data_IF_711493322153
#
_entry.id   IF_711493322153
#
_cell.length_a   1.000
_cell.length_b   1.000
_cell.length_c   1.000
_cell.angle_alpha   90.00
_cell.angle_beta   90.00
_cell.angle_gamma   90.00
#
_symmetry.space_group_name_H-M   'P 1'
#
loop_
_entity.id
_entity.type
_entity.pdbx_description
1 polymer ?
#
# COMPACT_ATOMS: atom_id res chain seq x y z
N UNK A 1 -25.02 -4.28 -8.31
CA UNK A 1 -25.07 -4.71 -6.95
C UNK A 1 -23.38 -4.47 -6.85
N UNK A 2 -23.50 -3.68 -5.59
CA UNK A 2 -22.19 -3.35 -4.89
C UNK A 2 -22.13 -4.32 -3.69
N UNK A 3 -21.22 -4.75 -3.16
CA UNK A 3 -20.47 -5.42 -2.53
C UNK A 3 -19.56 -4.43 -1.15
N UNK A 4 -20.35 -4.37 -0.11
CA UNK A 4 -19.50 -3.03 1.03
C UNK A 4 -18.99 -4.46 1.78
N UNK A 5 -17.62 -3.78 1.73
CA UNK A 5 -16.42 -4.69 2.12
C UNK A 5 -16.61 -4.70 3.73
N UNK A 6 -16.86 -4.13 4.21
CA UNK A 6 -17.11 -4.13 5.95
C UNK A 6 -18.01 -5.32 6.02
N UNK A 7 -18.78 -6.02 5.32
CA UNK A 7 -19.81 -7.02 5.56
C UNK A 7 -20.16 -8.36 4.21
N UNK A 8 -19.45 -7.84 3.24
CA UNK A 8 -19.44 -8.52 2.10
C UNK A 8 -20.68 -9.10 1.82
N UNK A 9 -21.94 -7.62 1.84
CA UNK A 9 -23.35 -7.83 1.92
C UNK A 9 -23.49 -7.56 -0.09
N UNK A 10 -24.33 -8.45 -0.39
CA UNK A 10 -24.91 -8.07 -1.65
C UNK A 10 -25.87 -6.69 -1.55
N UNK A 11 -26.13 -5.19 -1.74
CA UNK A 11 -27.00 -5.00 -1.36
C UNK A 11 -27.90 -5.03 -2.71
N UNK A 12 -28.89 -6.02 -2.36
CA UNK A 12 -30.38 -6.06 -3.39
C UNK A 12 -31.42 -4.38 -3.16
N UNK A 13 -30.63 -3.38 -4.98
CA UNK A 13 -31.89 -2.76 -4.66
C UNK A 13 -33.24 -3.56 -4.81
N UNK A 14 -33.90 -3.74 -3.86
CA UNK A 14 -35.53 -4.27 -3.85
C UNK A 14 -36.08 -3.02 -3.11
N UNK A 15 -36.83 -2.09 -3.83
CA UNK A 15 -37.16 -1.04 -2.41
C UNK A 15 -38.79 -1.77 -2.23
N UNK A 16 -39.23 -1.66 -1.62
CA UNK A 16 -39.84 -2.44 -0.61
C UNK A 16 -39.12 -3.98 0.25
N UNK A 17 -38.46 -4.02 0.94
CA UNK A 17 -39.19 -5.26 2.36
C UNK A 17 -37.87 -5.33 3.24
N UNK A 18 -37.98 -5.43 4.29
CA UNK A 18 -37.50 -5.20 5.81
C UNK A 18 -36.02 -5.64 5.49
N UNK A 19 -35.37 -5.15 6.62
CA UNK A 19 -33.76 -5.21 6.77
C UNK A 19 -33.10 -6.53 6.86
N UNK A 20 -32.83 -7.48 5.80
CA UNK A 20 -32.43 -8.65 6.23
C UNK A 20 -31.07 -8.72 7.18
N UNK A 21 -31.30 -8.87 8.44
CA UNK A 21 -29.54 -9.45 9.03
C UNK A 21 -28.77 -10.43 8.12
N UNK A 22 -28.10 -10.39 7.00
CA UNK A 22 -27.13 -11.47 7.04
C UNK A 22 -26.14 -11.54 7.95
N UNK A 23 -26.13 -12.22 8.95
CA UNK A 23 -25.05 -12.46 9.62
C UNK A 23 -23.66 -13.25 9.21
N UNK A 24 -22.78 -11.88 8.89
CA UNK A 24 -21.49 -12.30 8.45
C UNK A 24 -20.63 -13.21 9.48
N UNK A 25 -20.03 -13.82 8.73
CA UNK A 25 -18.87 -14.61 9.75
C UNK A 25 -17.45 -13.30 9.41
N UNK A 26 -17.19 -13.33 10.50
CA UNK A 26 -16.15 -12.79 11.17
C UNK A 26 -14.66 -13.17 10.41
N UNK A 27 -13.84 -12.44 9.48
CA UNK A 27 -12.69 -13.09 8.93
C UNK A 27 -11.63 -13.89 9.84
N UNK A 28 -11.78 -14.00 11.43
CA UNK A 28 -11.93 -14.88 12.80
C UNK A 28 -12.29 -15.97 12.24
N UNK A 29 -12.77 -15.94 10.88
CA UNK A 29 -13.95 -17.30 10.75
C UNK A 29 -12.91 -18.02 9.75
N UNK A 30 -11.73 -17.51 9.32
CA UNK A 30 -10.48 -18.19 8.26
C UNK A 30 -8.91 -18.14 9.13
N UNK A 31 -8.91 -18.86 9.93
CA UNK A 31 -7.32 -18.41 11.22
C UNK A 31 -6.13 -19.11 10.03
N UNK A 32 -6.34 -19.57 9.00
CA UNK A 32 -5.31 -20.22 8.24
C UNK A 32 -5.22 -19.23 6.74
N UNK A 33 -5.74 -18.51 6.88
CA UNK A 33 -6.16 -17.69 5.08
C UNK A 33 -4.74 -17.15 4.78
N UNK A 34 -3.93 -17.87 3.69
CA UNK A 34 -2.54 -17.50 3.59
C UNK A 34 -2.85 -16.42 1.90
N UNK A 35 -3.66 -16.63 1.47
CA UNK A 35 -4.37 -15.71 0.47
C UNK A 35 -5.37 -14.73 0.29
N UNK A 36 -5.28 -13.43 0.25
CA UNK A 36 -6.57 -12.82 0.22
C UNK A 36 -6.28 -12.18 -0.93
N UNK A 37 -6.90 -12.98 -2.00
CA UNK A 37 -7.19 -11.99 -3.87
C UNK A 37 -8.90 -11.12 -3.52
N UNK A 38 -8.80 -10.51 -3.45
CA UNK A 38 -10.41 -9.59 -3.68
C UNK A 38 -10.29 -8.39 -5.46
N UNK A 39 -9.06 -8.28 -5.76
CA UNK A 39 -8.95 -7.26 -6.71
C UNK A 39 -9.61 -7.79 -7.89
N UNK A 40 -9.75 -6.18 -8.91
CA UNK A 40 -10.98 -6.43 -9.68
C UNK A 40 -12.39 -6.30 -9.55
N UNK A 41 -12.75 -5.48 -8.87
CA UNK A 41 -14.22 -5.95 -7.81
C UNK A 41 -14.76 -4.21 -7.88
N UNK A 42 -15.95 -4.59 -7.39
CA UNK A 42 -16.24 -2.88 -7.05
C UNK A 42 -17.09 -2.83 -5.19
N UNK A 43 -15.84 -3.51 -5.06
CA UNK A 43 -15.85 -3.85 -3.40
C UNK A 43 -15.41 -2.49 -2.72
N UNK A 44 -15.91 -1.33 -1.98
CA UNK A 44 -15.85 -0.32 -1.13
C UNK A 44 -16.11 -0.59 0.46
N UNK A 45 -15.96 0.71 0.87
CA UNK A 45 -15.65 0.61 2.41
C UNK A 45 -14.33 1.12 2.80
N UNK A 46 -13.77 0.64 4.20
CA UNK A 46 -12.39 1.04 4.83
C UNK A 46 -11.98 -0.89 4.92
N UNK A 47 -10.48 -0.42 4.82
CA UNK A 47 -9.72 -1.49 5.27
C UNK A 47 -9.63 -1.81 6.74
N UNK A 48 -10.26 -2.91 6.95
CA UNK A 48 -10.72 -2.97 8.69
C UNK A 48 -9.66 -3.71 9.54
N UNK A 49 -9.21 -2.82 10.85
CA UNK A 49 -8.29 -3.15 11.34
C UNK A 49 -7.90 -4.55 11.87
N UNK A 50 -9.34 -5.46 11.77
CA UNK A 50 -9.01 -6.58 12.32
C UNK A 50 -8.37 -7.87 10.65
N UNK A 51 -8.35 -7.14 10.01
CA UNK A 51 -7.33 -7.99 9.09
C UNK A 51 -6.22 -8.10 9.36
N UNK A 52 -5.06 -7.01 10.51
CA UNK A 52 -3.86 -7.60 10.85
C UNK A 52 -4.07 -9.12 12.03
N UNK A 53 -5.22 -9.23 12.19
CA UNK A 53 -5.70 -10.73 13.07
C UNK A 53 -5.31 -11.84 12.14
N UNK A 54 -5.19 -12.27 10.66
CA UNK A 54 -4.80 -12.97 10.05
C UNK A 54 -3.22 -12.87 9.43
N UNK A 55 -2.76 -13.10 10.68
CA UNK A 55 -0.87 -13.15 10.66
C UNK A 55 -0.32 -14.34 9.68
N UNK A 56 -1.12 -15.43 9.20
CA UNK A 56 -0.72 -16.10 8.02
C UNK A 56 -0.28 -15.77 6.54
N UNK A 57 -1.58 -15.05 6.04
CA UNK A 57 -1.31 -14.15 5.36
C UNK A 57 -0.14 -13.67 4.74
N UNK A 58 -0.07 -13.96 3.80
CA UNK A 58 1.88 -14.06 2.52
C UNK A 58 1.03 -12.89 1.46
N UNK A 59 0.28 -13.17 0.65
CA UNK A 59 -0.52 -12.24 -0.56
C UNK A 59 -1.50 -11.90 0.28
N UNK A 60 -1.19 -10.23 0.19
CA UNK A 60 -2.90 -9.64 0.22
C UNK A 60 -3.24 -8.40 -1.70
N UNK A 61 -3.81 -8.59 -2.38
CA UNK A 61 -4.77 -8.29 -3.29
C UNK A 61 -5.69 -7.44 -3.37
N UNK A 62 -5.76 -6.25 -2.81
CA UNK A 62 -7.23 -5.24 -2.71
C UNK A 62 -7.12 -3.97 -4.34
N UNK A 63 -6.22 -4.68 -5.18
CA UNK A 63 -6.19 -3.28 -6.25
C UNK A 63 -7.64 -3.41 -7.27
N UNK A 64 -7.71 -2.34 -7.62
CA UNK A 64 -8.77 -2.09 -8.70
C UNK A 64 -10.12 -2.48 -7.76
N UNK A 65 -10.35 -1.80 -6.89
CA UNK A 65 -11.74 -1.20 -6.29
C UNK A 65 -12.06 -0.24 -5.72
N UNK A 66 -12.57 0.24 -4.95
CA UNK A 66 -13.29 1.57 -3.91
C UNK A 66 -13.13 1.66 -2.93
N UNK A 67 -11.73 1.36 -2.52
CA UNK A 67 -11.61 1.11 -0.88
C UNK A 67 -11.40 2.39 -0.52
N UNK A 68 -11.54 3.10 0.78
CA UNK A 68 -11.11 4.46 1.12
C UNK A 68 -10.72 4.46 2.44
N UNK A 69 -10.58 5.54 2.33
CA UNK A 69 -10.04 6.38 4.17
C UNK A 69 -8.61 5.55 4.27
N UNK A 70 -8.01 5.68 5.81
CA UNK A 70 -6.52 5.42 5.58
C UNK A 70 -5.96 3.87 5.56
N UNK A 71 -4.79 3.56 5.50
CA UNK A 71 -4.34 2.06 5.83
C UNK A 71 -4.02 2.01 7.32
N UNK A 72 -5.19 0.95 7.83
CA UNK A 72 -4.66 0.37 9.06
C UNK A 72 -3.54 0.21 9.46
N UNK A 73 -2.98 0.56 10.57
CA UNK A 73 -1.73 0.41 11.69
C UNK A 73 -1.33 -0.93 11.63
N UNK A 74 -2.30 -1.61 12.09
CA UNK A 74 -2.32 -3.37 11.79
C UNK A 74 -2.21 -4.10 10.76
N UNK A 75 -1.72 -3.49 9.51
CA UNK A 75 -1.33 -4.07 8.67
C UNK A 75 0.32 -4.54 9.00
N UNK A 76 1.08 -4.02 9.60
CA UNK A 76 2.29 -3.95 10.21
C UNK A 76 2.35 -5.66 11.05
N UNK A 77 1.41 -5.75 11.53
CA UNK A 77 1.02 -7.09 12.37
C UNK A 77 1.15 -8.43 11.30
N UNK A 78 0.90 -8.51 9.89
CA UNK A 78 1.51 -9.48 8.67
C UNK A 78 2.58 -9.99 8.42
N UNK A 79 3.59 -10.47 9.26
CA UNK A 79 5.09 -9.89 9.58
C UNK A 79 5.01 -11.12 8.37
N UNK A 80 4.42 -12.25 7.90
CA UNK A 80 4.42 -13.34 6.81
C UNK A 80 4.03 -12.82 5.63
N UNK A 81 3.95 -11.29 5.52
CA UNK A 81 3.23 -11.29 4.23
C UNK A 81 4.51 -10.66 2.99
N UNK A 82 4.39 -11.70 1.89
CA UNK A 82 5.67 -11.49 0.62
C UNK A 82 4.91 -10.27 -0.09
N UNK A 83 3.60 -10.19 -0.48
CA UNK A 83 2.83 -9.11 -1.86
C UNK A 83 1.96 -8.22 -1.05
N UNK A 84 2.02 -7.44 -1.26
CA UNK A 84 0.46 -6.22 -0.87
C UNK A 84 0.44 -5.41 -1.79
N UNK A 85 -0.91 -5.60 -2.83
CA UNK A 85 -1.25 -4.93 -3.73
C UNK A 85 -2.85 -4.04 -3.15
N UNK A 86 -2.54 -2.63 -3.37
CA UNK A 86 -3.50 -1.88 -3.27
C UNK A 86 -3.78 -0.85 -4.15
N UNK A 87 -3.53 -0.70 -5.11
CA UNK A 87 -3.27 0.14 -6.05
C UNK A 87 -4.68 0.39 -6.98
N UNK A 88 -5.23 1.88 -7.32
CA UNK A 88 -6.39 1.82 -8.01
C UNK A 88 -7.54 1.15 -7.01
N UNK A 89 -7.39 2.57 -5.93
CA UNK A 89 -8.39 2.45 -4.91
C UNK A 89 -8.54 4.42 -4.91
N UNK A 90 -9.18 4.63 -3.76
CA UNK A 90 -9.37 5.73 -2.93
C UNK A 90 -8.89 5.69 -1.69
N UNK A 91 -7.80 4.90 -1.40
CA UNK A 91 -7.30 5.14 -0.09
C UNK A 91 -6.50 6.59 0.15
N UNK A 92 -6.62 7.51 1.29
CA UNK A 92 -6.08 8.32 1.73
C UNK A 92 -5.02 8.51 3.05
N UNK A 93 -5.01 10.04 3.26
CA UNK A 93 -4.01 9.35 4.30
C UNK A 93 -2.91 9.45 4.25
N UNK A 94 -1.77 8.71 5.38
CA UNK A 94 -0.67 8.61 4.89
C UNK A 94 -0.06 7.11 5.16
N UNK A 95 0.95 6.48 4.65
CA UNK A 95 1.17 5.50 4.40
C UNK A 95 2.30 5.13 6.46
N UNK A 96 1.49 3.91 6.97
CA UNK A 96 1.92 3.88 8.12
C UNK A 96 3.43 3.70 7.97
N UNK A 97 4.28 3.64 9.52
CA UNK A 97 5.33 3.67 9.46
C UNK A 97 5.71 1.88 10.21
N UNK A 98 4.20 1.40 10.42
CA UNK A 98 3.94 0.07 10.79
C UNK A 98 4.31 -1.23 8.97
N UNK A 99 4.13 -0.46 8.10
CA UNK A 99 4.55 -1.37 7.19
C UNK A 99 5.63 -1.86 6.85
N UNK A 100 6.80 -0.64 7.62
CA UNK A 100 8.22 -0.61 7.62
C UNK A 100 8.64 -2.16 8.78
N UNK A 101 7.61 -2.75 9.01
CA UNK A 101 7.70 -4.20 9.94
C UNK A 101 7.62 -5.59 9.14
N UNK A 102 7.10 -5.50 7.80
CA UNK A 102 6.84 -6.28 7.05
C UNK A 102 7.91 -6.63 6.72
N UNK A 103 9.54 -7.13 7.18
CA UNK A 103 10.70 -7.77 6.51
C UNK A 103 10.43 -8.43 5.38
N UNK A 104 9.30 -9.25 5.52
CA UNK A 104 9.57 -10.64 4.23
C UNK A 104 8.58 -9.62 2.99
N UNK A 105 8.08 -8.50 2.78
CA UNK A 105 7.55 -8.03 1.95
C UNK A 105 8.87 -7.74 0.52
N UNK A 106 8.13 -8.44 -0.69
CA UNK A 106 8.91 -8.59 -1.89
C UNK A 106 8.37 -7.58 -2.89
N UNK A 107 6.77 -7.00 -2.72
CA UNK A 107 6.55 -6.27 -3.42
C UNK A 107 5.52 -5.04 -2.51
N UNK A 108 5.50 -4.18 -3.30
CA UNK A 108 4.46 -3.01 -2.45
C UNK A 108 4.29 -2.05 -3.92
N UNK A 109 2.71 -2.35 -3.86
CA UNK A 109 1.88 -1.40 -4.69
C UNK A 109 1.18 -0.60 -4.39
N UNK A 110 1.19 0.67 -4.07
CA UNK A 110 0.39 1.78 -3.83
C UNK A 110 -0.29 2.82 -4.52
N UNK A 111 -0.04 2.49 -6.40
CA UNK A 111 0.17 3.57 -7.13
C UNK A 111 -1.65 3.73 -7.23
N UNK A 112 -1.54 4.75 -7.77
CA UNK A 112 -3.41 5.10 -8.15
C UNK A 112 -3.65 5.39 -6.92
N UNK A 113 -3.56 6.29 -5.82
CA UNK A 113 -4.81 6.53 -4.89
C UNK A 113 -4.59 7.68 -4.64
N UNK A 114 -5.23 8.46 -3.16
CA UNK A 114 -5.02 9.64 -2.84
C UNK A 114 -4.31 9.93 -1.63
N UNK A 115 -2.71 8.76 -1.29
CA UNK A 115 -1.83 9.15 -0.15
C UNK A 115 -1.57 10.47 0.01
N UNK A 116 -1.14 10.90 1.04
CA UNK A 116 -0.34 12.34 1.54
C UNK A 116 0.83 11.92 2.46
N UNK A 117 1.40 13.07 3.09
CA UNK A 117 2.35 12.67 3.82
C UNK A 117 3.76 12.55 3.07
N UNK A 118 5.03 11.70 3.48
CA UNK A 118 5.84 11.76 3.56
C UNK A 118 5.88 9.92 3.25
N UNK A 119 7.16 9.79 2.32
CA UNK A 119 7.29 8.02 2.49
C UNK A 119 8.19 8.24 3.70
N UNK A 120 7.78 6.98 4.57
CA UNK A 120 8.11 6.80 6.03
C UNK A 120 9.52 6.05 5.68
N UNK A 121 10.95 6.40 6.67
CA UNK A 121 12.35 6.10 6.71
C UNK A 121 12.19 4.65 6.81
N UNK A 122 10.94 3.99 7.81
CA UNK A 122 11.05 2.87 8.43
C UNK A 122 10.81 1.90 6.87
N UNK A 123 10.58 2.23 5.99
CA UNK A 123 10.72 1.66 4.31
C UNK A 123 11.88 0.90 4.06
N UNK A 124 12.86 1.48 4.80
CA UNK A 124 14.71 0.75 4.03
C UNK A 124 14.73 -0.01 5.13
N UNK A 125 14.00 -0.96 5.92
CA UNK A 125 14.02 -1.75 6.35
C UNK A 125 13.42 -3.22 5.66
N UNK A 126 12.93 -3.38 5.05
CA UNK A 126 12.62 -4.09 4.19
C UNK A 126 13.48 -4.32 3.00
N UNK A 127 14.20 -5.41 3.43
CA UNK A 127 15.78 -5.79 2.71
C UNK A 127 14.93 -6.59 1.51
N UNK A 128 14.03 -7.74 0.95
CA UNK A 128 13.77 -8.19 0.87
C UNK A 128 12.66 -7.75 -0.72
N UNK A 129 12.47 -6.54 -0.70
CA UNK A 129 11.81 -5.48 -1.73
C UNK A 129 12.28 -5.53 -2.75
N UNK A 130 11.81 -5.80 -3.94
CA UNK A 130 11.83 -6.03 -5.50
C UNK A 130 11.21 -4.33 -6.29
N UNK A 131 9.56 -4.53 -5.71
CA UNK A 131 9.10 -3.26 -6.37
C UNK A 131 8.27 -2.94 -5.73
N UNK A 132 8.43 -1.60 -5.31
CA UNK A 132 8.16 -0.28 -4.60
C UNK A 132 7.46 0.65 -5.50
N UNK A 133 6.33 0.72 -5.43
CA UNK A 133 5.06 1.79 -6.51
C UNK A 133 4.65 2.55 -5.44
N UNK A 134 4.64 3.73 -5.80
CA UNK A 134 3.05 5.02 -5.28
C UNK A 134 2.81 5.79 -5.78
N UNK A 135 3.12 5.52 -7.90
CA UNK A 135 2.45 6.24 -8.58
C UNK A 135 1.58 6.91 -8.23
N UNK A 136 1.21 8.16 -9.19
CA UNK A 136 -0.09 8.64 -9.10
C UNK A 136 -0.76 9.06 -7.73
N UNK A 137 0.19 9.65 -6.57
CA UNK A 137 -0.56 9.90 -5.40
C UNK A 137 -0.45 11.02 -5.36
N UNK A 138 -0.69 12.06 -3.67
CA UNK A 138 -0.40 13.16 -3.20
C UNK A 138 1.02 13.25 -2.19
N UNK A 139 1.61 12.50 -2.42
CA UNK A 139 3.06 12.53 -1.24
C UNK A 139 3.73 13.19 -1.54
N UNK A 140 4.50 13.87 -0.21
CA UNK A 140 5.04 14.87 -0.54
C UNK A 140 6.17 14.69 0.20
N UNK A 141 7.55 15.64 0.80
CA UNK A 141 8.37 15.51 0.99
C UNK A 141 9.78 15.01 0.39
N UNK A 142 10.45 14.78 1.17
CA UNK A 142 11.90 13.98 0.25
C UNK A 142 11.61 12.65 0.25
N UNK A 143 12.51 12.16 -0.65
CA UNK A 143 12.91 10.29 -0.73
C UNK A 143 14.03 10.12 0.37
N UNK A 144 13.42 9.66 1.88
CA UNK A 144 13.98 8.79 2.62
C UNK A 144 15.72 8.33 2.34
N UNK A 145 16.70 8.81 3.08
CA UNK A 145 18.37 8.40 2.75
C UNK A 145 17.83 6.55 2.68
N UNK A 146 17.43 6.06 3.81
CA UNK A 146 16.98 4.77 4.19
C UNK A 146 16.56 3.94 2.80
N UNK A 147 16.04 4.30 1.67
CA UNK A 147 15.83 3.75 0.29
C UNK A 147 16.97 3.20 0.20
N UNK A 148 18.46 3.62 -0.16
CA UNK A 148 19.48 2.78 -0.46
C UNK A 148 19.92 1.91 0.62
N UNK A 149 19.16 1.25 1.53
CA UNK A 149 19.34 -0.19 2.59
C UNK A 149 18.50 -1.59 1.65
N UNK A 150 17.69 -0.83 0.44
CA UNK A 150 16.70 -1.91 -0.02
C UNK A 150 17.68 -2.53 -1.44
N UNK A 151 19.03 -2.83 -1.23
CA UNK A 151 19.96 -3.66 -2.09
C UNK A 151 19.29 -4.75 -3.46
N UNK A 152 17.66 -5.36 -2.90
CA UNK A 152 17.50 -6.23 -3.74
C UNK A 152 16.14 -5.31 -4.43
N UNK A 153 16.02 -3.90 -4.26
CA UNK A 153 14.97 -3.21 -5.35
C UNK A 153 15.50 -3.02 -6.68
N UNK A 154 14.64 -3.27 -7.83
CA UNK A 154 14.65 -3.82 -9.39
C UNK A 154 13.58 -2.72 -9.58
N UNK A 155 12.63 -1.91 -9.11
CA UNK A 155 11.72 -1.31 -9.69
C UNK A 155 11.49 -0.39 -8.90
N UNK A 156 11.86 1.02 -8.90
CA UNK A 156 11.22 1.84 -7.77
C UNK A 156 10.31 2.86 -8.73
N UNK A 157 8.83 3.55 -8.15
CA UNK A 157 8.40 4.23 -9.50
C UNK A 157 7.83 5.28 -8.36
N UNK A 158 8.06 6.68 -8.36
CA UNK A 158 7.15 7.34 -7.22
C UNK A 158 6.76 8.49 -8.10
N UNK A 159 6.77 8.40 -9.46
CA UNK A 159 6.35 9.88 -10.57
C UNK A 159 4.55 9.98 -10.10
N UNK A 160 4.33 11.42 -10.48
CA UNK A 160 3.43 11.74 -10.35
C UNK A 160 2.46 11.96 -9.03
N UNK A 161 3.90 12.55 -8.00
CA UNK A 161 3.32 12.82 -6.45
C UNK A 161 3.76 14.44 -6.55
N UNK A 162 4.02 14.70 -5.04
CA UNK A 162 4.43 15.86 -5.11
C UNK A 162 6.08 16.51 -4.32
N UNK A 163 6.70 15.05 -4.45
CA UNK A 163 8.08 14.97 -3.77
C UNK A 163 9.13 15.86 -3.89
N UNK A 164 9.53 16.62 -3.48
CA UNK A 164 11.02 17.39 -3.23
C UNK A 164 11.85 17.42 -2.60
N UNK A 165 13.03 18.35 -2.70
CA UNK A 165 14.06 17.89 -2.17
C UNK A 165 15.27 17.47 -3.74
N UNK A 166 16.34 17.17 -2.98
CA UNK A 166 16.97 16.43 -3.81
C UNK A 166 17.07 14.51 -3.88
N UNK A 167 17.55 13.80 -4.86
CA UNK A 167 17.33 12.76 -5.03
C UNK A 167 18.40 12.44 -4.20
N UNK A 168 18.07 11.52 -3.01
CA UNK A 168 19.21 11.37 -2.19
C UNK A 168 20.20 10.20 -2.65
N UNK A 169 21.85 10.92 -2.54
CA UNK A 169 22.67 10.03 -3.01
C UNK A 169 22.67 8.50 -2.94
N UNK A 170 22.43 8.07 -1.84
CA UNK A 170 22.31 6.39 -1.51
C UNK A 170 21.41 6.19 -2.18
N UNK A 171 20.52 6.54 -3.54
CA UNK A 171 19.69 6.13 -4.48
C UNK A 171 21.17 5.20 -5.48
N UNK A 172 22.52 5.62 -5.11
CA UNK A 172 23.31 5.22 -6.04
C UNK A 172 23.80 3.77 -5.36
N UNK A 173 23.11 3.56 -4.23
CA UNK A 173 23.42 2.01 -3.72
C UNK A 173 22.68 1.38 -3.65
N UNK A 174 21.96 1.61 -4.83
CA UNK A 174 20.48 0.30 -5.19
C UNK A 174 21.17 -0.49 -6.93
N UNK A 175 22.08 -1.28 -6.14
CA UNK A 175 22.94 -1.98 -7.69
C UNK A 175 22.11 -3.09 -8.48
N UNK A 176 20.68 -3.51 -8.30
CA UNK A 176 20.12 -4.55 -8.72
C UNK A 176 19.17 -3.30 -9.39
N UNK A 177 18.84 -1.68 -9.23
CA UNK A 177 17.65 -0.88 -9.58
C UNK A 177 17.87 -0.51 -11.16
N UNK A 178 16.57 -1.45 -11.74
CA UNK A 178 16.63 -1.63 -13.62
C UNK A 178 16.02 -0.18 -13.87
N UNK A 179 14.80 -0.31 -12.78
CA UNK A 179 13.82 1.08 -13.50
C UNK A 179 13.29 1.66 -12.22
N UNK A 180 13.99 2.77 -12.73
CA UNK A 180 13.09 4.15 -11.93
C UNK A 180 12.81 5.09 -12.26
N UNK A 181 11.59 5.42 -11.77
CA UNK A 181 10.40 6.57 -12.22
C UNK A 181 10.18 7.53 -11.26
N UNK A 182 10.54 8.78 -11.56
CA UNK A 182 10.37 9.55 -10.64
C UNK A 182 9.88 10.70 -11.54
N UNK A 183 9.53 11.34 -12.61
CA UNK A 183 9.03 12.32 -13.68
C UNK A 183 7.55 12.59 -12.66
N UNK A 184 7.11 13.98 -13.19
CA UNK A 184 6.22 14.75 -12.47
C UNK A 184 5.88 14.58 -11.12
N UNK A 185 6.93 14.84 -10.70
CA UNK A 185 7.49 15.61 -9.12
C UNK A 185 7.99 16.93 -8.90
N UNK A 186 8.70 17.43 -7.79
CA UNK A 186 8.90 18.88 -7.77
C UNK A 186 10.46 18.65 -7.27
N UNK A 187 11.26 17.71 -7.49
CA UNK A 187 12.50 17.45 -7.54
C UNK A 187 13.41 18.59 -7.55
N UNK A 188 14.76 18.78 -7.10
CA UNK A 188 15.69 19.69 -6.85
C UNK A 188 17.09 19.73 -7.16
N UNK A 189 17.76 19.89 -8.01
CA UNK A 189 19.42 19.82 -8.05
C UNK A 189 19.34 20.23 -6.42
N UNK A 190 20.68 19.57 -6.03
CA UNK A 190 21.67 19.95 -5.20
C UNK A 190 22.43 20.96 -5.50
N UNK A 191 22.20 21.99 -4.21
CA UNK A 191 22.95 23.34 -4.58
C UNK A 191 24.06 22.68 -4.34
N UNK A 192 25.03 23.31 -5.26
CA UNK A 192 26.25 22.83 -5.24
C UNK A 192 26.60 24.25 -3.96
N UNK A 193 27.35 23.50 -2.91
CA UNK A 193 27.97 24.78 -1.96
C UNK A 193 29.13 24.77 -2.96
N UNK A 194 29.27 25.96 -3.29
CA UNK A 194 31.42 26.35 -3.73
C UNK A 194 32.34 26.09 -2.76
#
# INVERSE_FOLDING_TARGET
>A
MQLIWENMQCCRQSQRDKPIRCKFKSFSSFPDLTILNLSSNALHGTIPAHIGTLTKLKIIDLSMNRFFNVLPLSLGNLTQLTTLYINENSISGTIPQEIGYLKNLIELELSSNFLTGSIPPSLGHLMKLTTFYLRRNNISGCIPQEIGKLKNLINLGTSFNLLTGPIPSTVGNLTKLTNLYINNNKFQVPSHEK
#
